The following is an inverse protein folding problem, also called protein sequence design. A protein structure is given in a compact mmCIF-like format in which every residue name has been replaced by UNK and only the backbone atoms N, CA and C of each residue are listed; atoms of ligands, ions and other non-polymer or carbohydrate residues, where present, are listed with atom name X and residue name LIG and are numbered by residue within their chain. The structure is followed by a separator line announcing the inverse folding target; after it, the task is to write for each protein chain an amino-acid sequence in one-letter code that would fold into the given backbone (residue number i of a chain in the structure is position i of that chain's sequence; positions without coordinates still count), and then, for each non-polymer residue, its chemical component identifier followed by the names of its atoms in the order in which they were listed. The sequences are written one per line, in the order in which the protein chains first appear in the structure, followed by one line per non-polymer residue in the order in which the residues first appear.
data_IF_614653114045
#
_entry.id   IF_614653114045
#
_cell.length_a   1.000
_cell.length_b   1.000
_cell.length_c   1.000
_cell.angle_alpha   90.00
_cell.angle_beta   90.00
_cell.angle_gamma   90.00
#
_symmetry.space_group_name_H-M   'P 1'
#
loop_
_entity.id
_entity.type
_entity.pdbx_description
1 polymer ?
#
# COMPACT_ATOMS: atom_id res chain seq x y z
N UNK A 1 16.47 3.24 -4.37
CA UNK A 1 15.98 4.25 -3.50
C UNK A 1 14.74 3.68 -2.69
N UNK A 2 14.14 4.06 -4.07
CA UNK A 2 12.27 4.07 -3.51
C UNK A 2 11.85 2.48 -3.29
N UNK A 3 12.54 1.26 -3.65
CA UNK A 3 12.19 -0.13 -3.49
C UNK A 3 12.76 -0.15 -2.39
N UNK A 4 14.48 0.50 -1.57
CA UNK A 4 14.34 0.06 -0.28
C UNK A 4 13.48 0.46 0.47
N UNK A 5 13.37 1.97 0.24
CA UNK A 5 12.20 2.61 1.13
C UNK A 5 10.82 1.76 1.77
N UNK A 6 10.09 1.64 0.59
CA UNK A 6 9.01 0.83 0.97
C UNK A 6 9.04 -0.80 1.27
N UNK A 7 9.82 -1.30 1.05
CA UNK A 7 10.47 -2.33 2.10
C UNK A 7 10.81 -2.43 3.12
N UNK A 8 11.63 -1.24 3.55
CA UNK A 8 12.01 -1.06 5.06
C UNK A 8 10.72 -0.68 6.02
N UNK A 9 10.05 0.14 5.13
CA UNK A 9 8.44 0.40 5.99
C UNK A 9 7.56 -0.57 5.93
N UNK A 10 7.24 -1.65 4.66
CA UNK A 10 6.46 -2.84 5.37
C UNK A 10 7.55 -3.49 6.63
N UNK A 11 8.63 -3.65 6.38
CA UNK A 11 9.15 -4.43 7.44
C UNK A 11 8.92 -4.11 8.66
N UNK A 12 9.27 -2.72 9.01
CA UNK A 12 8.85 -1.73 10.35
C UNK A 12 7.42 -1.98 10.94
N UNK A 13 6.58 -2.06 9.94
CA UNK A 13 5.16 -1.97 9.93
C UNK A 13 4.91 -3.61 10.71
N UNK A 14 5.43 -4.64 10.13
CA UNK A 14 5.31 -5.94 10.51
C UNK A 14 6.24 -5.96 11.73
N UNK A 15 7.47 -5.60 12.19
CA UNK A 15 7.88 -5.11 13.44
C UNK A 15 7.35 -4.56 14.49
N UNK A 16 6.26 -3.71 14.22
CA UNK A 16 5.29 -3.04 15.06
C UNK A 16 4.52 -4.24 15.86
N UNK A 17 3.89 -4.33 15.11
CA UNK A 17 2.77 -5.44 15.33
C UNK A 17 3.86 -7.01 15.45
N UNK A 18 4.74 -7.55 15.89
CA UNK A 18 4.98 -8.26 16.87
C UNK A 18 5.76 -9.38 15.61
N UNK A 19 5.96 -9.36 14.71
CA UNK A 19 6.68 -9.83 13.68
C UNK A 19 7.92 -9.67 13.35
N UNK A 20 8.92 -10.57 14.16
CA UNK A 20 10.31 -10.26 14.41
C UNK A 20 11.27 -10.07 13.13
N UNK A 21 11.02 -11.29 12.38
CA UNK A 21 11.68 -11.31 11.55
C UNK A 21 11.11 -11.43 9.91
N UNK A 22 10.57 -10.07 10.09
CA UNK A 22 9.98 -9.32 8.60
C UNK A 22 10.13 -9.72 7.10
N UNK A 23 11.75 -9.96 7.22
CA UNK A 23 12.40 -10.48 6.51
C UNK A 23 12.01 -11.51 5.40
N UNK A 24 11.94 -13.10 6.66
CA UNK A 24 11.43 -13.98 6.29
C UNK A 24 9.85 -14.00 5.24
N UNK A 25 9.13 -13.17 5.75
CA UNK A 25 7.66 -13.03 5.96
C UNK A 25 7.72 -12.37 4.42
N UNK A 26 8.24 -11.38 4.43
CA UNK A 26 8.00 -10.66 2.92
C UNK A 26 9.05 -11.01 2.47
N UNK A 27 10.07 -11.81 2.29
CA UNK A 27 10.79 -12.20 1.17
C UNK A 27 9.88 -12.97 -0.30
N UNK A 28 8.81 -14.04 0.50
CA UNK A 28 7.96 -14.42 -1.17
C UNK A 28 7.16 -13.90 -1.51
N UNK A 29 6.56 -12.66 -0.62
CA UNK A 29 5.44 -12.04 -1.15
C UNK A 29 6.33 -11.51 -2.00
N UNK A 30 7.45 -10.85 -1.60
CA UNK A 30 8.48 -9.53 -2.73
C UNK A 30 8.66 -9.93 -3.83
N UNK A 31 9.34 -11.08 -3.69
CA UNK A 31 9.73 -12.19 -4.99
C UNK A 31 9.21 -12.17 -5.94
N UNK A 32 7.78 -12.81 -5.77
CA UNK A 32 6.44 -12.67 -6.57
C UNK A 32 6.30 -12.29 -7.18
N UNK A 33 5.78 -10.49 -6.27
CA UNK A 33 5.69 -9.36 -6.88
C UNK A 33 6.51 -8.55 -7.64
N UNK A 34 7.59 -8.42 -7.59
CA UNK A 34 8.90 -8.02 -8.86
C UNK A 34 8.85 -8.83 -9.51
N UNK A 35 8.74 -9.69 -9.42
CA UNK A 35 8.87 -10.95 -10.72
C UNK A 35 7.46 -10.68 -11.73
N UNK A 36 6.55 -10.87 -11.52
CA UNK A 36 5.21 -10.49 -11.78
C UNK A 36 5.13 -9.02 -12.55
N UNK A 37 5.67 -8.16 -12.06
CA UNK A 37 6.07 -7.01 -12.44
C UNK A 37 6.74 -6.84 -13.25
N UNK A 38 8.06 -7.39 -13.06
CA UNK A 38 9.01 -7.17 -14.59
C UNK A 38 7.94 -8.13 -15.97
N UNK A 39 7.58 -9.35 -15.53
CA UNK A 39 6.65 -10.15 -16.64
C UNK A 39 5.61 -9.32 -17.29
N UNK A 40 5.14 -8.81 -16.04
CA UNK A 40 3.69 -8.57 -16.99
C UNK A 40 2.92 -7.10 -16.63
N UNK A 41 3.65 -6.32 -16.01
CA UNK A 41 3.89 -4.74 -16.19
C UNK A 41 2.49 -4.56 -15.33
N UNK A 42 1.94 -3.57 -15.63
CA UNK A 42 0.25 -3.33 -15.01
C UNK A 42 -0.68 -4.34 -15.08
N UNK A 43 -0.15 -5.25 -16.10
CA UNK A 43 -1.75 -6.50 -15.64
C UNK A 43 -1.07 -7.47 -14.50
N UNK A 44 0.24 -7.20 -13.77
CA UNK A 44 0.08 -7.45 -12.45
C UNK A 44 -0.54 -7.12 -10.95
N UNK A 45 -1.20 -5.84 -11.61
CA UNK A 45 -1.76 -5.05 -10.37
C UNK A 45 -2.96 -5.87 -9.74
N UNK A 46 -3.05 -6.04 -8.46
CA UNK A 46 -4.09 -7.07 -7.91
C UNK A 46 -4.19 -6.49 -6.57
N UNK A 47 -5.06 -6.76 -5.70
CA UNK A 47 -5.43 -6.09 -4.33
C UNK A 47 -6.81 -5.11 -4.23
N UNK A 48 -7.04 -4.95 -2.98
CA UNK A 48 -8.39 -4.45 -2.73
C UNK A 48 -8.23 -3.05 -4.08
N UNK A 49 -7.28 -2.48 -4.52
CA UNK A 49 -7.84 -1.30 -5.47
C UNK A 49 -7.92 -1.76 -6.46
N UNK A 50 -7.71 -2.73 -7.04
CA UNK A 50 -8.10 -3.53 -7.99
C UNK A 50 -8.67 -4.11 -8.70
N UNK A 51 -9.70 -4.07 -7.59
CA UNK A 51 -11.25 -4.96 -7.08
C UNK A 51 -12.06 -3.78 -6.32
N UNK A 52 -11.95 -2.49 -6.47
CA UNK A 52 -13.07 -1.62 -6.19
C UNK A 52 -13.24 -1.82 -4.24
N UNK A 53 -12.43 -2.58 -3.92
CA UNK A 53 -12.80 -2.36 -2.68
C UNK A 53 -12.17 -0.91 -1.27
N UNK A 54 -13.01 -0.35 -1.87
CA UNK A 54 -13.26 0.98 -0.67
C UNK A 54 -13.41 0.60 0.78
N UNK A 55 -13.93 -0.29 1.26
CA UNK A 55 -13.77 -0.73 2.80
C UNK A 55 -12.48 -1.35 3.11
N UNK A 56 -11.76 -1.90 2.72
CA UNK A 56 -10.54 -2.70 2.87
C UNK A 56 -9.26 -1.57 2.74
N UNK A 57 -9.60 -0.64 1.83
CA UNK A 57 -8.44 0.82 1.23
C UNK A 57 -8.84 1.34 2.89
N UNK A 58 -10.04 1.89 2.88
CA UNK A 58 -10.10 2.58 3.86
C UNK A 58 -9.79 1.72 5.71
N UNK A 59 -10.14 0.76 5.45
CA UNK A 59 -9.27 0.24 6.96
C UNK A 59 -7.79 -0.05 7.10
N UNK A 60 -7.34 -0.46 5.44
CA UNK A 60 -5.62 -0.74 5.65
C UNK A 60 -5.09 0.95 6.37
N UNK A 61 -6.09 2.43 5.92
CA UNK A 61 -5.56 3.63 6.26
C UNK A 61 -5.68 3.83 7.77
N UNK A 62 -6.96 3.17 8.90
CA UNK A 62 -6.97 3.73 9.48
C UNK A 62 -6.21 2.52 10.95
N UNK A 63 -5.71 1.60 9.98
CA UNK A 63 -4.89 0.58 10.76
C UNK A 63 -3.55 1.26 10.92
N UNK A 64 -2.79 1.79 9.39
CA UNK A 64 -1.57 2.85 9.35
C UNK A 64 -1.41 3.61 10.70
N UNK A 65 -2.85 4.55 10.68
CA UNK A 65 -3.03 5.87 11.23
C UNK A 65 -2.76 5.44 12.61
N UNK A 66 -3.45 4.51 12.69
CA UNK A 66 -3.58 4.15 14.69
C UNK A 66 -1.64 3.53 14.67
N UNK A 67 -1.32 2.80 13.93
CA UNK A 67 0.07 2.88 14.34
C UNK A 67 0.71 3.98 14.28
N UNK A 68 0.38 4.37 13.31
CA UNK A 68 1.41 5.97 13.71
C UNK A 68 1.80 6.80 15.00
N UNK A 69 0.81 6.77 15.32
CA UNK A 69 -0.29 7.82 16.35
C UNK A 69 0.46 6.79 17.53
N UNK A 70 0.76 5.85 17.32
CA UNK A 70 1.27 4.86 18.86
C UNK A 70 2.98 4.86 19.24
N UNK A 71 3.55 5.39 17.95
CA UNK A 71 4.61 5.21 18.00
C UNK A 71 5.74 6.00 18.36
N UNK A 72 6.87 5.99 18.69
CA UNK A 72 7.90 6.31 19.71
C UNK A 72 8.36 7.75 18.74
N UNK A 73 8.59 8.81 19.66
CA UNK A 73 8.58 10.27 19.09
C UNK A 73 9.93 10.71 18.15
N UNK A 74 10.68 9.71 17.56
CA UNK A 74 11.55 9.68 16.58
C UNK A 74 11.42 10.54 15.22
N UNK A 75 9.91 10.02 14.91
CA UNK A 75 9.36 9.99 14.03
C UNK A 75 9.48 8.95 12.76
N UNK A 76 10.25 8.26 13.03
CA UNK A 76 10.88 7.56 11.91
C UNK A 76 10.08 7.03 10.79
N UNK A 77 8.52 6.65 11.34
CA UNK A 77 7.70 5.73 10.85
C UNK A 77 6.46 6.76 10.09
N UNK A 78 6.96 8.36 10.25
CA UNK A 78 5.35 9.21 10.05
C UNK A 78 5.26 9.24 8.42
N UNK A 79 6.24 8.16 7.94
CA UNK A 79 6.36 8.66 6.47
C UNK A 79 5.32 7.19 5.66
N UNK A 80 5.12 6.28 6.26
CA UNK A 80 4.62 5.05 6.02
C UNK A 80 2.91 4.92 5.11
N UNK A 81 2.36 5.78 6.39
CA UNK A 81 0.75 6.90 5.51
C UNK A 81 0.86 7.10 4.26
N UNK A 82 1.87 8.12 4.33
CA UNK A 82 1.81 9.09 3.19
C UNK A 82 2.36 8.16 1.84
N UNK A 83 3.40 7.17 2.38
CA UNK A 83 3.43 6.69 1.04
C UNK A 83 2.54 5.47 0.51
N UNK A 84 1.51 4.76 1.62
CA UNK A 84 0.86 4.18 1.17
C UNK A 84 -0.49 5.11 0.34
N UNK A 85 -0.61 6.15 0.32
CA UNK A 85 -1.49 7.19 0.36
C UNK A 85 -0.95 7.58 -1.44
N UNK A 86 0.17 7.91 -1.50
CA UNK A 86 0.60 7.81 -3.19
C UNK A 86 0.67 7.29 -4.00
N UNK A 87 0.92 5.76 -3.16
CA UNK A 87 0.98 4.89 -4.08
C UNK A 87 -0.24 4.19 -4.46
N UNK A 88 -0.96 4.09 -3.94
CA UNK A 88 -3.02 3.77 -3.94
C UNK A 88 -3.45 4.89 -4.82
N UNK A 89 -2.72 6.28 -4.52
CA UNK A 89 -3.25 7.24 -5.61
C UNK A 89 -2.86 6.91 -7.14
N UNK A 90 -1.67 6.49 -7.08
CA UNK A 90 -1.07 5.95 -8.26
C UNK A 90 -1.90 4.56 -9.13
N UNK A 91 -2.24 3.87 -7.96
CA UNK A 91 -2.32 2.72 -8.65
C UNK A 91 -3.99 2.57 -9.02
N UNK A 92 -4.83 3.38 -8.43
CA UNK A 92 -5.95 3.81 -8.57
C UNK A 92 -6.18 4.10 -9.95
N UNK A 93 -5.12 5.17 -10.11
CA UNK A 93 -4.96 5.65 -11.74
C UNK A 93 -4.87 4.76 -12.25
N UNK A 94 -4.05 4.25 -12.33
CA UNK A 94 -3.58 2.87 -13.35
C UNK A 94 -4.86 2.05 -13.43
N UNK A 95 -5.58 1.40 -12.97
CA UNK A 95 -6.56 0.84 -12.52
C UNK A 95 -7.81 1.16 -13.10
N UNK A 96 -7.85 2.41 -13.26
CA UNK A 96 -8.82 3.19 -13.92
C UNK A 96 -8.53 3.27 -15.27
N UNK A 97 -7.34 3.71 -15.51
CA UNK A 97 -7.14 3.87 -17.24
C UNK A 97 -6.91 2.76 -17.56
N UNK A 98 -6.81 1.41 -17.42
CA UNK A 98 -6.69 -0.11 -17.75
C UNK A 98 -8.01 -0.72 -17.61
N UNK A 99 -9.17 0.52 -16.88
CA UNK A 99 -10.46 -0.22 -16.84
C UNK A 99 -10.99 -1.43 -16.10
N UNK A 100 -9.73 -1.85 -15.08
CA UNK A 100 -10.26 -2.62 -14.38
C UNK A 100 -10.89 -2.25 -13.16
N UNK A 101 -11.27 -0.85 -12.65
CA UNK A 101 -12.46 0.19 -12.03
C UNK A 101 -12.79 1.13 -12.81
N UNK A 102 -14.24 1.46 -12.75
CA UNK A 102 -15.29 2.08 -13.08
C UNK A 102 -14.72 3.74 -12.48
N UNK A 103 -14.93 4.75 -13.25
CA UNK A 103 -14.88 6.15 -12.61
C UNK A 103 -15.71 6.42 -11.62
N UNK A 104 -16.60 5.67 -11.66
CA UNK A 104 -16.99 5.93 -9.98
C UNK A 104 -16.74 5.20 -9.29
N UNK A 105 -15.97 3.98 -8.89
CA UNK A 105 -15.23 3.54 -8.48
C UNK A 105 -13.99 4.13 -7.99
N UNK A 106 -13.42 4.81 -8.85
CA UNK A 106 -12.34 5.39 -9.16
C UNK A 106 -12.27 6.75 -7.77
N UNK A 107 -13.53 7.40 -7.84
CA UNK A 107 -13.66 8.53 -7.50
C UNK A 107 -14.12 8.25 -6.01
N UNK A 108 -14.57 7.16 -5.36
CA UNK A 108 -14.59 6.34 -4.14
C UNK A 108 -13.38 5.94 -3.90
N UNK A 109 -12.38 5.74 -4.19
CA UNK A 109 -11.11 5.20 -3.78
C UNK A 109 -10.65 6.69 -3.73
N UNK A 110 -10.45 7.70 -4.22
CA UNK A 110 -9.96 9.08 -4.12
C UNK A 110 -9.71 9.52 -3.06
N UNK A 111 -11.67 9.29 -2.79
CA UNK A 111 -12.19 9.99 -1.66
C UNK A 111 -11.48 9.82 -0.36
N UNK A 112 -11.73 8.45 -0.64
CA UNK A 112 -10.92 7.63 1.03
C UNK A 112 -9.41 7.92 0.57
N UNK A 113 -8.92 7.91 -0.14
CA UNK A 113 -7.59 7.98 0.05
C UNK A 113 -6.97 9.35 0.02
N UNK A 114 -7.72 10.48 -0.09
CA UNK A 114 -7.30 11.90 -0.09
C UNK A 114 -8.62 12.83 0.49
N UNK A 115 -8.96 12.63 1.58
CA UNK A 115 -10.24 13.11 1.89
C UNK A 115 -10.22 14.88 2.22
N UNK A 116 -10.56 15.30 2.24
CA UNK A 116 -10.70 17.09 2.56
C UNK A 116 -10.90 17.07 3.98
#
# INVERSE_FOLDING_TARGET
NHLVTLVTQAMRTLNTIGIEDAAAVLRPLLSAALERALNEGEGALTGPISRGDVGTVSSHLNALDSLEQAKEPDGRDRDIQASYRALARATTQRCEINSQITPEVAQQLYQVIDPD
#
